data_IF_188454620869
#
_entry.id   IF_188454620869
#
_cell.length_a   1.000
_cell.length_b   1.000
_cell.length_c   1.000
_cell.angle_alpha   90.00
_cell.angle_beta   90.00
_cell.angle_gamma   90.00
#
_symmetry.space_group_name_H-M   'P 1'
#
loop_
_entity.id
_entity.type
_entity.pdbx_description
1 polymer ?
#
# COMPACT_ATOMS: atom_id res chain seq x y z
N UNK A 1 0.63 -33.67 21.58
CA UNK A 1 -0.15 -34.33 20.45
C UNK A 1 -1.39 -33.66 20.94
N UNK A 2 -1.51 -32.87 19.38
CA UNK A 2 -3.39 -32.59 19.35
C UNK A 2 -2.98 -31.60 17.92
N UNK A 3 -3.42 -32.04 16.92
CA UNK A 3 -3.45 -31.22 15.74
C UNK A 3 -4.44 -30.24 15.44
N UNK A 4 -3.71 -28.83 14.65
CA UNK A 4 -4.22 -27.90 13.87
C UNK A 4 -4.92 -28.62 12.47
N UNK A 5 -5.89 -27.73 12.65
CA UNK A 5 -7.07 -27.91 11.51
C UNK A 5 -6.74 -26.92 10.62
N UNK A 6 -6.80 -27.11 9.93
CA UNK A 6 -6.68 -26.11 7.99
C UNK A 6 -7.91 -25.91 7.92
N UNK A 7 -8.21 -24.56 8.08
CA UNK A 7 -9.35 -24.29 7.23
C UNK A 7 -9.31 -23.99 5.76
N UNK A 8 -9.90 -25.06 5.31
CA UNK A 8 -10.17 -25.20 3.70
C UNK A 8 -10.44 -24.17 3.00
N UNK A 9 -9.74 -23.53 1.94
CA UNK A 9 -10.37 -22.61 0.88
C UNK A 9 -11.64 -23.91 0.42
N UNK A 10 -12.87 -23.55 0.01
CA UNK A 10 -13.91 -23.96 -0.80
C UNK A 10 -13.40 -23.73 -2.45
N UNK A 11 -13.01 -25.23 -3.35
CA UNK A 11 -13.18 -24.66 -4.61
C UNK A 11 -14.34 -25.62 -4.84
N UNK A 12 -15.17 -25.21 -5.15
CA UNK A 12 -16.36 -25.45 -6.43
C UNK A 12 -16.25 -26.14 -7.25
N UNK A 13 -15.84 -27.48 -7.14
CA UNK A 13 -16.08 -28.57 -8.39
C UNK A 13 -16.99 -28.61 -8.50
N UNK A 14 -17.31 -28.22 -9.72
CA UNK A 14 -18.33 -29.08 -10.83
C UNK A 14 -18.31 -30.51 -10.98
N UNK A 15 -19.33 -30.92 -9.94
CA UNK A 15 -19.51 -32.82 -10.50
C UNK A 15 -20.10 -33.00 -11.66
N UNK A 16 -18.83 -33.95 -12.60
CA UNK A 16 -19.30 -34.14 -13.86
C UNK A 16 -20.27 -35.38 -13.34
N UNK A 17 -21.47 -35.74 -13.64
CA UNK A 17 -21.71 -37.57 -13.99
C UNK A 17 -21.25 -38.27 -15.21
N UNK A 18 -20.53 -38.73 -15.09
CA UNK A 18 -20.57 -39.60 -16.28
C UNK A 18 -21.12 -40.69 -16.52
N UNK A 19 -22.04 -40.68 -16.83
CA UNK A 19 -22.70 -41.94 -17.24
C UNK A 19 -22.04 -42.84 -18.51
N UNK A 20 -21.44 -44.11 -17.77
CA UNK A 20 -20.48 -45.42 -18.89
C UNK A 20 -21.73 -45.84 -20.17
N UNK A 21 -21.68 -45.11 -21.65
CA UNK A 21 -22.10 -45.31 -22.50
C UNK A 21 -21.29 -46.28 -23.18
N UNK A 22 -21.44 -47.73 -23.57
CA UNK A 22 -20.67 -48.93 -23.89
C UNK A 22 -20.58 -48.10 -25.55
N UNK A 23 -19.58 -48.22 -25.75
CA UNK A 23 -19.13 -48.00 -27.41
C UNK A 23 -18.51 -48.83 -28.16
N UNK A 24 -19.72 -49.64 -29.16
CA UNK A 24 -18.72 -50.34 -30.31
C UNK A 24 -17.77 -50.19 -30.83
N UNK A 25 -16.94 -51.45 -31.05
CA UNK A 25 -15.43 -51.28 -31.55
C UNK A 25 -15.60 -51.06 -33.11
N UNK A 26 -14.92 -49.95 -33.41
CA UNK A 26 -14.98 -49.38 -34.50
C UNK A 26 -15.35 -48.08 -34.84
N UNK A 27 -15.58 -47.47 -33.82
CA UNK A 27 -15.98 -45.82 -33.84
C UNK A 27 -13.99 -45.22 -33.84
N UNK A 28 -13.96 -44.09 -35.25
CA UNK A 28 -13.33 -43.91 -35.44
C UNK A 28 -13.60 -42.60 -34.21
N UNK A 29 -12.52 -42.18 -33.37
CA UNK A 29 -11.79 -41.21 -32.45
C UNK A 29 -12.02 -39.79 -33.55
N UNK A 30 -13.17 -39.29 -33.03
CA UNK A 30 -12.92 -37.62 -33.44
C UNK A 30 -12.32 -36.61 -32.76
N UNK A 31 -10.60 -36.35 -33.00
CA UNK A 31 -9.96 -35.22 -32.59
C UNK A 31 -10.59 -34.31 -32.23
N UNK A 32 -10.57 -33.72 -30.90
CA UNK A 32 -11.14 -32.73 -30.38
C UNK A 32 -10.94 -31.65 -29.31
N UNK A 33 -10.92 -30.83 -29.06
CA UNK A 33 -10.54 -30.01 -27.87
C UNK A 33 -11.50 -29.96 -26.95
N UNK A 34 -11.28 -29.97 -25.34
CA UNK A 34 -11.90 -29.97 -24.58
C UNK A 34 -12.78 -28.85 -24.13
N UNK A 35 -12.47 -27.78 -24.47
CA UNK A 35 -13.03 -26.52 -24.59
C UNK A 35 -12.98 -25.50 -26.09
N UNK A 36 -13.77 -25.32 -26.51
CA UNK A 36 -13.92 -24.54 -28.02
C UNK A 36 -13.67 -22.89 -27.49
N UNK A 37 -14.27 -22.53 -26.21
CA UNK A 37 -14.32 -21.08 -25.58
C UNK A 37 -14.06 -20.70 -24.39
N UNK A 38 -13.14 -19.72 -23.22
CA UNK A 38 -12.85 -19.90 -22.06
C UNK A 38 -12.72 -18.23 -21.91
N UNK A 39 -13.20 -17.63 -20.32
CA UNK A 39 -13.11 -16.67 -20.20
C UNK A 39 -12.48 -16.96 -18.93
N UNK A 40 -11.16 -16.05 -18.55
CA UNK A 40 -10.51 -16.31 -17.23
C UNK A 40 -9.92 -14.33 -17.36
N UNK A 41 -9.96 -14.32 -15.85
CA UNK A 41 -9.09 -13.30 -15.17
C UNK A 41 -8.08 -13.29 -15.64
N UNK A 42 -7.36 -12.24 -15.44
CA UNK A 42 -6.08 -11.75 -15.53
C UNK A 42 -5.23 -12.42 -14.39
N UNK A 43 -3.97 -13.10 -14.81
CA UNK A 43 -3.08 -14.01 -13.74
C UNK A 43 -4.27 -15.46 -13.28
N UNK A 44 -4.94 -15.85 -13.69
CA UNK A 44 -5.71 -17.12 -13.95
C UNK A 44 -5.42 -17.94 -15.04
N UNK A 45 -5.85 -19.31 -14.71
CA UNK A 45 -5.00 -20.48 -15.31
C UNK A 45 -6.22 -21.50 -15.73
N UNK A 46 -6.21 -21.98 -17.31
CA UNK A 46 -6.80 -23.12 -17.66
C UNK A 46 -5.77 -24.42 -18.33
N UNK A 47 -6.11 -25.13 -18.21
CA UNK A 47 -5.51 -26.49 -19.28
C UNK A 47 -6.42 -27.06 -20.02
N UNK A 48 -6.02 -26.75 -21.39
CA UNK A 48 -6.36 -27.37 -22.43
C UNK A 48 -6.29 -28.73 -23.18
N UNK A 49 -6.96 -29.80 -23.78
CA UNK A 49 -6.67 -30.77 -23.44
C UNK A 49 -7.05 -31.38 -24.93
N UNK A 50 -6.31 -31.67 -25.28
CA UNK A 50 -6.64 -32.78 -27.14
C UNK A 50 -6.98 -34.13 -26.54
N UNK A 51 -8.13 -34.74 -27.19
CA UNK A 51 -8.31 -35.81 -26.59
C UNK A 51 -8.71 -36.47 -28.26
N UNK A 52 -9.29 -38.01 -28.47
CA UNK A 52 -9.33 -38.46 -29.29
C UNK A 52 -8.11 -39.02 -30.25
N UNK A 53 -6.90 -38.72 -29.77
CA UNK A 53 -5.07 -38.93 -30.69
C UNK A 53 -4.19 -39.34 -29.51
N UNK A 54 -3.45 -39.99 -29.73
CA UNK A 54 -1.80 -39.80 -29.07
C UNK A 54 -0.61 -39.32 -29.87
N UNK A 55 -1.12 -38.94 -31.09
CA UNK A 55 -0.26 -38.01 -31.49
C UNK A 55 0.39 -36.19 -30.53
N UNK A 56 1.65 -35.85 -30.84
CA UNK A 56 2.01 -34.83 -30.10
C UNK A 56 1.30 -33.61 -30.54
N UNK A 57 0.74 -32.90 -29.87
CA UNK A 57 -0.05 -31.57 -29.78
C UNK A 57 1.34 -30.47 -29.88
N UNK A 58 0.83 -29.24 -30.49
CA UNK A 58 1.96 -28.66 -30.80
C UNK A 58 0.82 -27.21 -30.38
N UNK A 59 1.20 -26.32 -29.71
CA UNK A 59 0.08 -25.04 -29.08
C UNK A 59 0.93 -23.80 -29.52
N UNK A 60 0.06 -22.89 -29.90
CA UNK A 60 0.41 -21.64 -29.98
C UNK A 60 -0.79 -20.39 -29.57
N UNK A 61 -0.29 -19.26 -29.27
CA UNK A 61 -1.24 -18.32 -29.56
C UNK A 61 -0.93 -17.16 -30.30
N UNK A 62 -2.45 -16.60 -30.71
CA UNK A 62 -2.63 -15.27 -31.66
C UNK A 62 -1.65 -14.11 -30.79
N UNK A 63 -1.96 -14.13 -29.49
CA UNK A 63 -1.64 -12.91 -28.99
C UNK A 63 -0.88 -13.34 -27.02
N UNK A 64 -0.09 -13.13 -27.90
CA UNK A 64 1.21 -13.76 -26.30
C UNK A 64 1.16 -12.46 -25.13
N UNK A 65 0.62 -11.38 -25.44
CA UNK A 65 0.31 -10.27 -24.29
C UNK A 65 -0.70 -10.37 -23.62
N UNK A 66 -1.66 -11.24 -24.22
CA UNK A 66 -3.41 -11.20 -22.99
C UNK A 66 -3.29 -12.85 -22.91
N UNK A 67 -2.86 -13.74 -23.98
CA UNK A 67 -2.25 -15.08 -23.09
C UNK A 67 -1.56 -16.32 -23.63
N UNK A 68 -0.44 -16.94 -22.81
CA UNK A 68 0.52 -17.15 -23.10
C UNK A 68 -0.53 -19.12 -23.26
N UNK A 69 0.44 -20.16 -23.61
CA UNK A 69 0.05 -21.21 -23.87
C UNK A 69 1.70 -22.20 -23.28
N UNK A 70 1.13 -23.10 -22.40
CA UNK A 70 2.55 -24.45 -22.15
C UNK A 70 2.74 -24.99 -23.13
N UNK A 71 3.79 -26.05 -23.95
CA UNK A 71 3.69 -27.26 -24.64
C UNK A 71 2.74 -28.51 -23.90
N UNK A 72 2.41 -28.26 -22.69
CA UNK A 72 1.45 -29.03 -21.71
C UNK A 72 -0.06 -28.65 -21.83
N UNK A 73 -0.38 -27.15 -22.85
CA UNK A 73 -1.41 -27.02 -23.13
C UNK A 73 -2.31 -26.11 -21.81
N UNK A 74 -1.04 -25.51 -20.62
CA UNK A 74 -1.62 -24.95 -19.56
C UNK A 74 -1.87 -23.53 -20.42
N UNK A 75 -2.85 -22.72 -20.42
CA UNK A 75 -3.12 -21.28 -20.54
C UNK A 75 -3.41 -20.40 -19.67
N UNK A 76 -2.69 -19.36 -19.70
CA UNK A 76 -2.25 -18.25 -18.38
C UNK A 76 -2.52 -16.60 -18.65
N UNK A 77 -3.77 -16.47 -18.60
CA UNK A 77 -4.26 -15.00 -18.71
C UNK A 77 -3.12 -14.17 -18.18
N UNK A 78 -2.63 -12.70 -19.44
CA UNK A 78 -1.42 -12.19 -18.82
C UNK A 78 -1.96 -10.60 -18.65
N UNK A 79 -3.22 -10.19 -19.90
CA UNK A 79 -3.32 -9.00 -19.74
C UNK A 79 -4.92 -8.72 -20.34
N UNK A 80 -6.23 -8.48 -19.96
CA UNK A 80 -7.50 -7.73 -20.53
C UNK A 80 -7.27 -7.71 -22.57
N UNK A 81 -8.30 -8.63 -23.05
CA UNK A 81 -8.30 -8.76 -24.13
C UNK A 81 -9.02 -10.13 -24.75
N UNK A 82 -9.01 -10.19 -26.13
CA UNK A 82 -8.88 -11.90 -26.60
C UNK A 82 -7.91 -12.26 -27.46
N UNK A 83 -7.57 -13.41 -27.54
CA UNK A 83 -6.38 -14.49 -28.18
C UNK A 83 -7.21 -15.73 -28.09
N UNK A 84 -6.72 -16.43 -29.23
CA UNK A 84 -7.13 -17.92 -29.97
C UNK A 84 -5.77 -18.60 -29.58
N UNK A 85 -6.29 -19.55 -28.48
CA UNK A 85 -4.70 -20.80 -28.44
C UNK A 85 -5.34 -21.43 -29.74
N UNK A 86 -4.35 -21.79 -30.19
CA UNK A 86 -4.22 -23.26 -31.24
C UNK A 86 -3.55 -24.25 -31.28
N UNK A 87 -4.28 -25.55 -31.07
CA UNK A 87 -3.79 -26.69 -31.02
C UNK A 87 -3.60 -27.24 -32.26
N UNK A 88 -2.45 -27.69 -32.37
CA UNK A 88 -1.94 -28.33 -34.44
C UNK A 88 -1.67 -29.81 -33.54
N UNK A 89 -2.63 -30.78 -34.54
CA UNK A 89 -2.20 -32.25 -34.22
C UNK A 89 -2.27 -33.10 -35.95
N UNK A 90 -1.03 -33.31 -36.61
CA UNK A 90 -0.49 -33.65 -37.42
C UNK A 90 -1.65 -32.37 -38.71
N UNK A 91 -2.09 -33.32 -39.60
CA UNK A 91 -3.34 -31.80 -40.71
C UNK A 91 -3.65 -30.76 -40.00
N UNK A 92 -4.68 -31.36 -38.54
CA UNK A 92 -5.58 -30.72 -38.04
C UNK A 92 -5.31 -29.80 -37.10
N UNK A 93 -5.81 -28.26 -37.06
CA UNK A 93 -5.66 -27.19 -36.27
C UNK A 93 -7.02 -27.37 -35.34
N UNK A 94 -7.01 -27.49 -34.00
CA UNK A 94 -8.08 -26.94 -32.95
C UNK A 94 -7.90 -25.70 -32.57
N UNK A 95 -8.84 -25.10 -32.66
CA UNK A 95 -9.20 -23.82 -31.50
C UNK A 95 -10.13 -23.32 -30.63
N UNK A 96 -9.25 -22.81 -29.57
CA UNK A 96 -10.33 -22.05 -28.36
C UNK A 96 -10.16 -20.49 -28.70
N UNK A 97 -10.68 -19.65 -28.39
CA UNK A 97 -11.27 -18.51 -28.25
C UNK A 97 -11.16 -17.98 -26.26
N UNK A 98 -10.25 -17.76 -26.20
CA UNK A 98 -9.89 -17.08 -25.29
C UNK A 98 -10.21 -15.38 -24.64
N UNK A 99 -10.77 -14.88 -23.93
CA UNK A 99 -11.62 -13.89 -23.52
C UNK A 99 -10.81 -13.78 -21.91
N UNK A 100 -9.52 -12.40 -22.05
CA UNK A 100 -9.56 -12.41 -20.88
C UNK A 100 -10.00 -10.68 -20.73
N UNK A 101 -10.31 -10.78 -19.14
CA UNK A 101 -10.88 -9.70 -18.33
C UNK A 101 -10.47 -9.01 -17.41
N UNK A 102 -10.41 -8.35 -16.98
CA UNK A 102 -9.80 -7.65 -15.45
C UNK A 102 -10.13 -8.31 -14.11
N UNK A 103 -9.20 -8.57 -13.23
CA UNK A 103 -9.95 -8.67 -11.97
C UNK A 103 -11.21 -8.13 -11.64
N UNK A 104 -12.39 -8.51 -11.01
CA UNK A 104 -13.79 -7.46 -10.73
C UNK A 104 -12.67 -6.86 -9.44
N UNK A 105 -12.64 -5.35 -9.59
CA UNK A 105 -12.44 -4.71 -8.76
C UNK A 105 -13.42 -4.32 -7.20
N UNK A 106 -12.95 -4.69 -6.14
CA UNK A 106 -14.02 -4.67 -5.07
C UNK A 106 -14.39 -3.30 -4.82
N UNK A 107 -15.52 -3.09 -4.78
CA UNK A 107 -15.75 -1.97 -3.98
C UNK A 107 -14.92 -1.63 -2.61
N UNK A 108 -14.96 -0.30 -1.97
CA UNK A 108 -14.25 0.27 -0.92
C UNK A 108 -16.29 0.03 -0.23
N UNK A 109 -16.15 -1.42 0.13
CA UNK A 109 -17.35 -2.16 1.17
C UNK A 109 -17.06 -2.90 2.51
N UNK A 110 -15.84 -3.22 2.50
CA UNK A 110 -15.54 -4.37 3.63
C UNK A 110 -15.16 -3.72 4.42
N UNK A 111 -14.52 -2.39 5.14
CA UNK A 111 -14.24 -2.15 6.00
C UNK A 111 -14.75 -0.70 6.19
N UNK A 112 -15.38 -0.29 5.08
CA UNK A 112 -16.20 1.32 5.43
C UNK A 112 -17.81 0.81 5.95
N UNK A 113 -18.53 1.65 6.12
CA UNK A 113 -19.64 1.25 6.86
C UNK A 113 -20.43 1.79 5.06
N UNK A 114 -21.69 0.85 5.45
CA UNK A 114 -22.29 0.79 3.96
C UNK A 114 -23.06 2.25 3.86
N UNK A 115 -23.56 3.11 4.82
CA UNK A 115 -23.68 4.67 4.26
C UNK A 115 -22.06 5.62 4.45
N UNK A 116 -21.40 4.97 4.46
CA UNK A 116 -19.98 6.35 3.96
C UNK A 116 -20.24 6.70 2.69
N UNK A 117 -20.45 8.02 2.93
CA UNK A 117 -20.60 9.21 1.86
C UNK A 117 -18.93 9.01 1.05
N UNK A 118 -18.08 8.87 2.33
CA UNK A 118 -16.73 8.82 1.26
C UNK A 118 -16.62 7.79 0.48
N UNK A 119 -16.72 6.83 0.85
CA UNK A 119 -16.52 5.59 0.04
C UNK A 119 -17.36 5.76 -1.42
N UNK A 120 -18.63 6.17 -0.84
CA UNK A 120 -19.57 6.66 -2.41
C UNK A 120 -18.97 7.41 -3.40
N UNK A 121 -18.40 8.45 -2.97
CA UNK A 121 -17.63 9.46 -3.92
C UNK A 121 -16.56 9.40 -4.13
N UNK A 122 -15.78 8.53 -3.44
CA UNK A 122 -14.23 7.67 -3.71
C UNK A 122 -14.71 6.74 -5.12
N UNK A 123 -15.82 5.75 -4.86
CA UNK A 123 -16.49 4.93 -6.24
C UNK A 123 -16.79 5.50 -7.20
N UNK A 124 -17.56 6.85 -7.30
CA UNK A 124 -18.27 7.44 -7.90
C UNK A 124 -16.74 8.48 -9.20
N UNK A 125 -16.17 9.04 -7.79
CA UNK A 125 -15.02 9.59 -8.62
C UNK A 125 -14.18 8.58 -9.46
N UNK A 126 -13.52 7.63 -8.82
CA UNK A 126 -12.68 6.42 -9.63
C UNK A 126 -13.58 6.04 -10.69
N UNK A 127 -14.36 5.38 -10.88
CA UNK A 127 -15.91 5.08 -12.23
C UNK A 127 -15.57 6.02 -13.03
N UNK A 128 -15.54 7.83 -12.79
CA UNK A 128 -15.76 8.68 -13.93
C UNK A 128 -14.62 8.86 -14.28
N UNK A 129 -13.04 8.98 -13.79
CA UNK A 129 -11.84 9.38 -14.28
C UNK A 129 -10.67 7.94 -15.07
N UNK A 130 -11.93 6.63 -14.95
CA UNK A 130 -11.23 5.57 -15.50
C UNK A 130 -11.73 5.44 -16.49
N UNK A 131 -12.76 6.11 -16.58
CA UNK A 131 -13.76 5.64 -18.04
C UNK A 131 -13.34 6.32 -18.96
N UNK A 132 -12.63 5.99 -20.26
CA UNK A 132 -12.30 5.95 -21.21
C UNK A 132 -13.04 6.97 -22.18
N UNK A 133 -14.13 6.68 -22.00
CA UNK A 133 -15.22 7.05 -22.69
C UNK A 133 -15.72 8.69 -22.33
N UNK A 134 -15.78 9.08 -21.32
CA UNK A 134 -15.63 10.02 -20.98
C UNK A 134 -14.37 11.10 -21.03
N UNK A 135 -14.24 11.63 -21.85
CA UNK A 135 -13.23 12.12 -22.25
C UNK A 135 -12.94 14.02 -21.37
N UNK A 136 -13.63 14.14 -21.64
CA UNK A 136 -13.81 15.76 -19.95
C UNK A 136 -13.60 15.24 -19.14
N UNK A 137 -13.67 13.67 -18.40
CA UNK A 137 -13.06 13.29 -17.14
C UNK A 137 -12.09 12.36 -16.76
N UNK A 138 -11.79 11.83 -18.04
CA UNK A 138 -10.76 10.47 -18.33
C UNK A 138 -9.80 11.44 -17.82
N UNK A 139 -8.81 10.49 -16.79
CA UNK A 139 -7.28 10.55 -16.19
C UNK A 139 -6.23 9.94 -16.78
N UNK A 140 -5.23 10.00 -17.89
CA UNK A 140 -4.69 8.60 -17.97
C UNK A 140 -3.55 7.71 -17.02
N UNK A 141 -3.78 7.23 -17.23
CA UNK A 141 -3.16 5.79 -16.41
C UNK A 141 -1.82 6.14 -15.40
N UNK A 142 -0.92 7.38 -16.43
CA UNK A 142 0.14 7.62 -15.82
C UNK A 142 -0.01 8.65 -14.60
N UNK A 143 -0.74 9.68 -14.90
CA UNK A 143 -1.14 10.60 -14.28
C UNK A 143 -2.38 10.53 -13.17
N UNK A 144 -2.57 9.35 -12.87
CA UNK A 144 -4.06 8.61 -11.48
C UNK A 144 -2.70 8.75 -10.68
N UNK A 145 -2.20 10.10 -9.94
CA UNK A 145 -1.26 9.86 -8.62
C UNK A 145 -2.30 10.55 -7.72
N UNK A 146 -2.26 9.61 -6.34
CA UNK A 146 -2.63 9.25 -5.01
C UNK A 146 -1.53 9.43 -3.94
N UNK A 147 -2.12 10.80 -3.11
CA UNK A 147 -0.74 11.06 -2.06
C UNK A 147 -1.40 10.66 -0.33
N UNK A 148 -0.99 9.91 0.12
CA UNK A 148 -1.18 9.63 1.44
C UNK A 148 -0.34 10.08 3.00
N UNK A 149 -0.72 11.08 3.30
CA UNK A 149 0.23 11.16 4.74
C UNK A 149 -0.13 9.59 5.59
N UNK A 150 1.11 9.62 6.73
CA UNK A 150 1.03 8.07 7.12
C UNK A 150 0.30 8.27 8.86
N UNK A 151 0.67 9.10 9.53
CA UNK A 151 0.55 8.97 11.02
C UNK A 151 -0.77 9.86 11.11
N UNK A 152 -2.17 9.31 11.61
CA UNK A 152 -3.27 9.68 11.41
C UNK A 152 -4.15 9.64 10.62
N UNK A 153 -3.18 9.03 9.28
CA UNK A 153 -4.21 9.03 7.88
C UNK A 153 -4.79 7.42 7.79
N UNK A 154 -2.93 6.48 7.39
CA UNK A 154 -3.20 5.18 7.33
C UNK A 154 -3.02 4.43 8.52
N UNK A 155 -1.77 4.90 9.41
CA UNK A 155 -1.89 4.33 10.53
C UNK A 155 -2.40 5.05 11.73
N UNK A 156 -2.50 4.31 13.05
CA UNK A 156 -2.30 4.84 14.15
C UNK A 156 -1.47 6.21 14.37
N UNK A 157 -1.64 6.76 15.04
CA UNK A 157 -1.13 8.14 16.04
C UNK A 157 -1.27 8.43 17.66
N UNK A 158 -2.62 7.26 17.93
CA UNK A 158 -2.59 7.56 18.94
C UNK A 158 -2.02 7.33 20.40
N UNK A 159 -0.79 5.96 20.01
CA UNK A 159 -0.37 5.18 20.75
C UNK A 159 0.40 5.29 22.08
N UNK A 160 0.90 6.65 22.03
CA UNK A 160 1.23 7.34 22.95
C UNK A 160 2.38 8.90 22.22
N UNK A 161 2.75 8.62 21.18
CA UNK A 161 2.69 9.72 20.00
C UNK A 161 3.18 9.09 18.77
N UNK A 162 3.80 9.54 17.75
CA UNK A 162 4.22 8.52 16.66
C UNK A 162 5.10 7.59 16.55
N UNK A 163 4.71 7.03 16.08
CA UNK A 163 6.28 5.44 15.57
C UNK A 163 7.14 6.20 15.72
N UNK A 164 7.72 6.78 14.70
CA UNK A 164 9.30 7.22 14.85
C UNK A 164 10.16 7.90 16.45
N UNK A 165 8.77 8.76 16.75
CA UNK A 165 9.21 9.00 18.15
C UNK A 165 8.69 8.06 19.73
N UNK A 166 8.20 7.35 19.21
CA UNK A 166 8.18 6.46 20.12
C UNK A 166 9.74 5.52 20.13
N UNK A 167 10.00 5.14 18.64
CA UNK A 167 11.17 4.38 18.38
C UNK A 167 12.51 5.09 18.93
N UNK A 168 12.30 6.63 18.83
CA UNK A 168 13.09 7.49 19.56
C UNK A 168 13.24 7.41 20.95
N UNK A 169 12.38 7.93 21.27
CA UNK A 169 12.39 7.37 23.54
C UNK A 169 12.73 5.92 23.45
N UNK A 170 12.48 4.90 22.99
CA UNK A 170 12.85 3.39 23.14
C UNK A 170 14.19 3.17 22.96
N UNK A 171 14.68 4.02 21.61
CA UNK A 171 16.29 3.93 21.41
C UNK A 171 17.07 4.23 22.71
N UNK A 172 17.08 5.67 22.80
CA UNK A 172 17.61 6.50 23.85
C UNK A 172 17.62 6.08 24.86
N UNK A 173 16.10 5.76 25.55
CA UNK A 173 16.36 5.21 27.29
C UNK A 173 16.51 3.76 27.24
N UNK A 174 15.62 2.61 26.48
CA UNK A 174 16.12 1.36 26.61
C UNK A 174 17.08 0.73 26.00
N UNK A 175 16.90 0.81 24.84
CA UNK A 175 17.58 -0.33 23.68
C UNK A 175 18.75 -0.10 23.54
N UNK A 176 19.63 1.00 23.49
CA UNK A 176 20.80 1.52 23.43
C UNK A 176 21.15 2.85 24.01
N UNK A 177 20.96 2.93 25.13
CA UNK A 177 21.24 4.19 26.24
C UNK A 177 23.09 4.60 26.30
N UNK A 178 23.68 3.53 25.73
CA UNK A 178 25.15 3.79 25.79
C UNK A 178 25.88 4.39 24.71
N UNK A 179 24.62 4.18 23.35
CA UNK A 179 25.62 5.17 22.54
C UNK A 179 24.67 6.50 21.88
N UNK A 180 24.22 6.90 22.81
CA UNK A 180 23.37 8.20 22.73
C UNK A 180 24.15 9.56 24.28
N UNK A 181 24.15 10.41 23.74
CA UNK A 181 24.44 11.55 24.81
C UNK A 181 23.14 11.95 25.79
N UNK A 182 23.65 12.43 27.30
CA UNK A 182 23.11 12.30 28.00
C UNK A 182 21.97 13.46 27.48
N UNK A 183 21.91 14.52 26.90
CA UNK A 183 21.18 15.34 26.14
C UNK A 183 20.06 14.77 25.31
N UNK A 184 20.60 13.55 24.41
CA UNK A 184 19.67 13.01 23.98
C UNK A 184 18.43 12.18 24.58
N UNK A 185 19.14 11.42 25.41
CA UNK A 185 18.58 10.71 26.77
C UNK A 185 17.38 12.11 27.30
N UNK A 186 18.08 13.38 27.95
CA UNK A 186 17.17 14.13 28.04
C UNK A 186 15.77 14.71 27.44
N UNK A 187 16.12 14.83 26.06
CA UNK A 187 15.06 15.42 25.04
C UNK A 187 14.57 14.14 24.80
N UNK A 188 14.44 13.14 24.99
CA UNK A 188 13.96 11.39 24.99
C UNK A 188 12.58 11.50 26.10
N UNK A 189 13.47 11.98 27.67
CA UNK A 189 12.47 11.79 29.01
C UNK A 189 11.38 12.77 28.87
N UNK A 190 11.36 14.06 28.05
CA UNK A 190 10.69 14.78 28.33
C UNK A 190 9.90 15.01 27.37
N UNK A 191 9.20 14.09 26.75
CA UNK A 191 8.32 13.81 25.58
C UNK A 191 7.31 13.45 26.22
N UNK A 192 5.92 13.81 26.52
CA UNK A 192 5.01 13.74 27.00
C UNK A 192 3.50 13.05 25.99
N UNK A 193 2.49 12.89 26.23
CA UNK A 193 1.90 12.19 25.09
C UNK A 193 1.28 13.06 24.28
N UNK A 194 0.94 12.76 23.05
CA UNK A 194 0.45 13.44 22.35
C UNK A 194 1.37 14.58 21.63
N UNK A 195 2.78 14.36 21.85
CA UNK A 195 3.53 15.37 21.73
C UNK A 195 4.01 15.54 19.95
N UNK A 196 4.16 16.40 19.35
CA UNK A 196 4.10 16.54 18.01
C UNK A 196 5.89 16.81 17.82
N UNK A 197 6.34 15.59 17.01
CA UNK A 197 7.50 16.25 16.28
C UNK A 197 7.64 17.06 15.54
N UNK A 198 7.92 18.11 16.03
CA UNK A 198 8.77 19.01 14.95
C UNK A 198 10.06 19.08 14.79
N UNK A 199 10.30 20.10 13.80
CA UNK A 199 12.19 19.60 13.40
C UNK A 199 13.28 19.70 14.28
N UNK A 200 13.10 20.22 15.57
CA UNK A 200 14.16 20.33 16.48
C UNK A 200 13.85 18.75 16.58
N UNK A 201 12.50 18.16 17.04
CA UNK A 201 12.77 16.56 17.56
C UNK A 201 13.31 16.12 16.54
N UNK A 202 13.12 16.28 15.12
CA UNK A 202 14.07 15.49 14.24
C UNK A 202 15.23 15.63 13.79
N UNK A 203 15.84 16.89 14.18
CA UNK A 203 17.18 16.88 14.26
C UNK A 203 17.47 16.02 15.37
N UNK A 204 16.91 15.41 16.62
CA UNK A 204 17.37 14.90 18.10
C UNK A 204 17.32 13.34 17.23
N UNK A 205 16.56 12.96 16.50
CA UNK A 205 16.26 11.77 15.56
C UNK A 205 17.98 11.45 14.76
N UNK A 206 17.73 12.41 14.09
CA UNK A 206 18.88 12.48 12.96
C UNK A 206 20.53 12.28 14.09
N UNK A 207 20.73 12.96 14.81
CA UNK A 207 21.68 12.63 15.68
C UNK A 207 21.82 11.33 16.60
N UNK A 208 20.64 11.04 17.16
CA UNK A 208 20.74 9.89 18.04
C UNK A 208 20.73 8.15 16.89
N UNK A 209 20.64 8.67 15.47
CA UNK A 209 21.04 7.41 14.77
C UNK A 209 22.58 7.79 13.65
N UNK A 210 23.08 9.09 14.46
CA UNK A 210 24.23 8.91 13.53
C UNK A 210 25.22 7.51 13.69
N UNK A 211 26.06 7.61 12.37
CA UNK A 211 26.65 6.54 12.55
C UNK A 211 26.08 4.96 11.75
N UNK A 212 24.73 5.36 11.94
CA UNK A 212 23.87 4.17 11.13
C UNK A 212 24.11 3.96 9.98
N UNK A 213 24.23 2.76 9.23
CA UNK A 213 23.92 2.49 7.76
C UNK A 213 22.44 2.96 7.65
N UNK A 214 22.13 3.20 6.07
CA UNK A 214 20.30 3.03 6.21
C UNK A 214 19.48 1.73 5.98
N UNK A 215 20.46 0.84 6.03
CA UNK A 215 19.66 -0.94 6.47
C UNK A 215 19.90 -0.69 8.10
N UNK A 216 20.99 -0.58 9.09
CA UNK A 216 20.86 -0.63 10.52
C UNK A 216 19.79 0.15 10.85
N UNK A 217 19.20 0.84 10.49
CA UNK A 217 17.99 2.45 10.88
C UNK A 217 16.53 1.31 10.04
N UNK A 218 16.59 0.89 8.72
CA UNK A 218 15.44 0.29 8.80
C UNK A 218 15.52 -0.87 9.18
N UNK A 219 16.59 -1.61 9.76
CA UNK A 219 16.18 -3.19 10.34
C UNK A 219 15.73 -2.83 12.07
N UNK A 220 16.36 -1.73 13.04
CA UNK A 220 15.97 -1.55 13.65
C UNK A 220 14.70 -0.84 13.31
N UNK A 221 13.98 -0.30 13.08
CA UNK A 221 12.60 0.34 12.80
C UNK A 221 11.66 -0.81 12.72
N UNK A 222 12.04 -1.97 11.82
CA UNK A 222 11.31 -3.10 11.95
C UNK A 222 11.55 -4.22 13.53
N UNK A 223 12.66 -4.45 14.03
CA UNK A 223 12.71 -4.48 15.35
C UNK A 223 11.62 -4.06 16.20
N UNK A 224 11.68 -2.65 16.14
CA UNK A 224 11.16 -2.04 16.91
C UNK A 224 9.23 -1.81 16.82
N UNK A 225 8.58 -2.04 15.44
CA UNK A 225 7.69 -2.37 14.33
C UNK A 225 7.09 -3.15 15.62
N UNK A 226 7.86 -4.32 16.06
CA UNK A 226 7.46 -5.62 16.25
C UNK A 226 6.89 -6.31 17.78
N UNK A 227 7.63 -4.99 18.26
CA UNK A 227 7.21 -4.66 19.72
C UNK A 227 5.36 -4.19 20.08
N UNK A 228 4.46 -4.96 21.10
CA UNK A 228 3.80 -4.43 21.25
C UNK A 228 3.62 -2.95 22.10
N UNK A 229 2.22 -2.36 21.38
CA UNK A 229 1.98 -1.12 22.43
C UNK A 229 1.47 -1.14 23.41
N UNK A 230 1.51 -0.75 24.49
CA UNK A 230 0.76 -0.97 25.74
C UNK A 230 -0.58 0.32 25.33
N UNK A 231 -1.23 1.22 24.89
CA UNK A 231 -2.55 1.60 24.55
C UNK A 231 -3.41 1.02 23.70
N UNK A 232 -3.36 -0.37 23.07
CA UNK A 232 -3.94 -1.32 22.99
C UNK A 232 -3.23 -2.47 22.96
N UNK A 233 -4.79 -3.13 23.22
CA UNK A 233 -4.51 -4.84 23.49
C UNK A 233 -4.33 -5.82 22.34
N UNK A 234 -3.59 -6.36 21.94
CA UNK A 234 -2.96 -7.27 21.00
C UNK A 234 -2.09 -6.68 19.91
N UNK A 235 -1.89 -5.35 19.94
CA UNK A 235 -1.43 -4.65 19.04
C UNK A 235 -0.20 -4.42 19.14
N UNK A 236 0.99 -5.36 17.60
CA UNK A 236 1.95 -4.34 17.89
C UNK A 236 1.68 -3.04 16.74
N UNK A 237 3.48 -2.19 17.05
CA UNK A 237 2.86 -0.84 16.16
C UNK A 237 3.17 -0.82 14.73
N UNK A 238 2.98 -2.48 14.07
CA UNK A 238 3.15 -2.26 12.42
C UNK A 238 1.51 -2.79 12.70
N UNK A 239 0.83 -3.28 13.57
CA UNK A 239 -0.49 -3.54 13.08
C UNK A 239 -2.01 -2.53 13.22
N UNK A 240 -1.22 -1.35 13.23
CA UNK A 240 -1.72 -0.56 13.42
C UNK A 240 -2.41 0.47 12.48
N UNK A 241 -2.39 -0.46 11.09
CA UNK A 241 -2.85 0.09 10.01
C UNK A 241 -4.47 0.07 9.88
N UNK A 242 -4.89 1.32 9.77
CA UNK A 242 -6.35 1.56 9.29
C UNK A 242 -7.27 0.64 7.98
N UNK A 243 -7.84 -0.41 8.57
CA UNK A 243 -8.29 -1.14 7.43
C UNK A 243 -9.00 -0.51 6.72
N UNK A 244 -10.34 0.65 6.52
CA UNK A 244 -10.78 1.38 5.41
C UNK A 244 -9.65 1.64 4.74
N UNK A 245 -8.64 2.97 5.21
CA UNK A 245 -7.66 3.10 4.67
C UNK A 245 -6.70 1.83 3.76
N UNK A 246 -6.12 1.27 4.10
CA UNK A 246 -5.77 -0.13 3.32
C UNK A 246 -6.55 -0.84 2.02
N UNK A 247 -8.25 -0.81 2.48
CA UNK A 247 -8.86 -1.09 1.29
C UNK A 247 -8.82 0.13 -0.13
N UNK A 248 -8.78 1.39 1.04
CA UNK A 248 -8.66 2.32 -0.24
C UNK A 248 -7.67 2.54 -0.95
N UNK A 249 -6.36 1.95 -0.30
CA UNK A 249 -5.21 2.12 -0.97
C UNK A 249 -4.78 0.93 -2.12
N UNK A 250 -5.48 -0.46 -1.44
CA UNK A 250 -5.78 -1.48 -2.80
C UNK A 250 -6.09 -1.45 -3.97
N UNK A 251 -7.86 -0.43 -3.40
CA UNK A 251 -8.95 0.21 -4.43
C UNK A 251 -8.51 0.76 -5.40
N UNK A 252 -7.41 1.96 -5.41
CA UNK A 252 -7.20 2.49 -6.16
C UNK A 252 -6.02 2.21 -6.90
N UNK A 253 -5.02 0.97 -6.27
CA UNK A 253 -4.16 0.62 -6.76
C UNK A 253 -4.69 -0.43 -7.93
N UNK A 254 -5.75 -1.18 -7.85
CA UNK A 254 -6.68 -2.02 -8.47
C UNK A 254 -7.04 -1.16 -9.73
N UNK A 255 -7.28 0.18 -9.57
CA UNK A 255 -7.66 0.90 -10.89
C UNK A 255 -6.54 1.87 -11.60
N UNK A 256 -5.60 1.01 -11.40
CA UNK A 256 -4.36 2.00 -11.94
C UNK A 256 -3.93 3.37 -11.72
N UNK A 257 -4.23 3.51 -10.14
CA UNK A 257 -3.75 4.38 -9.49
C UNK A 257 -2.31 4.11 -8.86
N UNK A 258 -0.99 5.20 -9.18
CA UNK A 258 0.21 5.33 -8.63
C UNK A 258 -0.09 5.82 -7.16
N UNK A 259 0.19 5.13 -5.83
CA UNK A 259 -0.24 5.46 -4.67
C UNK A 259 1.34 5.72 -4.03
N UNK A 260 1.37 7.16 -3.55
CA UNK A 260 2.32 7.28 -2.38
C UNK A 260 2.44 7.69 -1.43
N UNK A 261 2.93 7.57 -0.69
CA UNK A 261 3.41 7.64 1.22
C UNK A 261 3.81 9.04 1.37
N UNK A 262 3.35 9.86 1.73
CA UNK A 262 4.48 11.38 2.19
C UNK A 262 4.20 11.91 3.35
N UNK A 263 4.94 11.60 4.16
CA UNK A 263 5.56 11.03 5.97
C UNK A 263 6.23 12.06 6.25
N UNK A 264 6.06 12.70 7.96
CA UNK A 264 6.65 13.67 8.09
C UNK A 264 7.76 12.52 8.91
N UNK A 265 7.78 11.43 9.02
CA UNK A 265 8.32 10.15 9.56
C UNK A 265 10.12 10.19 8.42
N UNK A 266 10.23 10.06 9.13
CA UNK A 266 12.11 9.69 8.44
C UNK A 266 11.63 8.79 7.06
N UNK A 267 12.20 8.82 6.08
CA UNK A 267 12.03 7.83 4.74
C UNK A 267 12.65 6.56 4.98
N UNK A 268 13.57 5.87 5.77
CA UNK A 268 13.74 5.11 5.75
C UNK A 268 12.85 3.89 6.85
N UNK A 269 12.49 4.66 8.21
CA UNK A 269 11.52 4.45 9.13
C UNK A 269 10.55 4.30 7.99
N UNK A 270 9.98 4.98 7.40
CA UNK A 270 8.65 4.98 6.83
C UNK A 270 8.73 4.01 5.81
N UNK A 271 9.85 3.60 5.15
CA UNK A 271 10.05 2.15 4.17
C UNK A 271 9.94 0.67 5.09
N UNK A 272 10.39 0.69 6.20
CA UNK A 272 10.38 -0.11 7.10
C UNK A 272 8.72 -0.44 7.38
N UNK A 273 7.82 0.56 7.68
CA UNK A 273 7.03 0.77 8.19
C UNK A 273 5.85 0.01 7.08
N UNK A 274 5.78 0.46 5.92
CA UNK A 274 5.08 0.06 4.98
C UNK A 274 5.60 -1.14 4.25
N UNK A 275 7.05 -1.79 4.35
CA UNK A 275 7.57 -3.23 3.97
C UNK A 275 6.90 -4.09 5.03
N UNK A 276 6.19 -3.64 6.03
CA UNK A 276 5.93 -4.88 6.96
C UNK A 276 4.67 -4.70 7.24
N UNK A 277 3.70 -4.07 5.93
CA UNK A 277 2.24 -3.21 6.31
C UNK A 277 1.55 -3.72 5.12
N UNK A 278 0.02 -4.13 5.48
CA UNK A 278 -0.90 -4.61 4.59
C UNK A 278 -1.03 -4.19 3.24
N UNK A 279 0.03 -2.94 2.97
CA UNK A 279 0.07 -2.11 2.04
C UNK A 279 1.14 -2.54 1.32
N UNK A 280 2.10 -3.17 1.88
CA UNK A 280 3.30 -3.62 1.29
C UNK A 280 3.14 -3.94 -0.33
N UNK A 281 2.40 -4.81 -0.89
CA UNK A 281 2.01 -5.53 -2.48
C UNK A 281 1.99 -4.50 -3.19
N UNK A 282 1.00 -2.72 -3.02
CA UNK A 282 0.53 -1.62 -3.61
C UNK A 282 1.64 -0.38 -3.51
N UNK A 283 2.06 0.00 -2.72
CA UNK A 283 3.34 0.72 -2.27
C UNK A 283 4.74 0.49 -2.44
N UNK A 284 5.60 0.50 -3.35
CA UNK A 284 6.54 0.58 -3.44
C UNK A 284 8.03 1.18 -2.64
N UNK A 285 9.41 1.00 -2.20
CA UNK A 285 10.13 2.16 -1.40
C UNK A 285 9.98 3.26 -2.55
N UNK A 286 10.36 3.28 -3.96
CA UNK A 286 10.40 4.35 -4.01
C UNK A 286 9.05 5.48 -4.37
N UNK A 287 7.79 4.90 -3.74
CA UNK A 287 6.58 5.49 -3.62
C UNK A 287 6.60 5.97 -2.08
N UNK A 288 7.62 6.55 -1.33
CA UNK A 288 7.93 6.86 -0.45
C UNK A 288 8.76 8.40 -0.29
N UNK A 289 7.96 9.38 0.36
CA UNK A 289 8.65 10.55 0.41
C UNK A 289 8.43 10.74 2.33
N UNK A 290 9.68 11.06 2.63
CA UNK A 290 9.25 11.17 4.19
C UNK A 290 10.61 12.39 4.69
N UNK A 291 10.63 12.53 6.12
CA UNK A 291 11.60 13.37 6.46
C UNK A 291 13.33 12.98 6.28
N UNK A 292 13.95 13.90 5.83
CA UNK A 292 15.77 13.38 4.96
C UNK A 292 16.29 13.96 6.02
N UNK A 293 17.30 12.87 6.69
CA UNK A 293 18.43 12.89 7.41
C UNK A 293 19.94 12.90 6.21
N UNK A 294 20.64 13.61 6.51
CA UNK A 294 22.24 13.70 5.93
C UNK A 294 23.09 12.48 5.96
N UNK A 295 23.00 11.88 4.67
CA UNK A 295 23.89 11.04 4.79
C UNK A 295 25.15 10.48 3.64
N UNK A 296 26.10 9.80 4.26
CA UNK A 296 27.46 10.17 3.51
C UNK A 296 27.62 8.45 3.20
N UNK A 297 29.07 8.30 2.52
CA UNK A 297 29.95 7.56 2.29
C UNK A 297 30.40 6.80 3.93
N UNK A 298 30.50 5.79 4.17
CA UNK A 298 30.84 5.46 5.49
C UNK A 298 32.68 6.09 5.38
N UNK A 299 32.94 6.05 6.43
CA UNK A 299 34.89 6.67 6.67
C UNK A 299 35.25 8.34 5.90
N UNK A 300 34.36 8.68 5.31
CA UNK A 300 34.28 10.03 4.58
C UNK A 300 33.73 11.13 5.96
N UNK A 301 34.33 12.37 5.83
CA UNK A 301 34.11 12.94 7.55
C UNK A 301 33.32 14.10 6.75
N UNK A 302 32.40 14.26 5.55
CA UNK A 302 31.93 15.61 5.21
C UNK A 302 30.93 14.97 4.10
N UNK A 303 29.56 15.50 3.71
CA UNK A 303 28.81 15.46 2.82
C UNK A 303 29.61 16.13 1.43
N UNK A 304 30.14 17.06 1.72
CA UNK A 304 31.30 17.39 0.29
C UNK A 304 32.23 16.91 -0.18
N UNK A 305 33.07 16.02 0.45
CA UNK A 305 33.91 14.83 0.08
C UNK A 305 33.33 13.96 -0.82
N UNK A 306 31.80 14.04 -0.98
CA UNK A 306 31.66 13.18 -1.60
C UNK A 306 31.27 13.02 -2.86
N UNK A 307 31.53 14.33 -3.07
CA UNK A 307 31.61 14.97 -4.64
C UNK A 307 32.86 14.45 -5.52
N UNK A 308 33.97 14.38 -4.04
CA UNK A 308 35.30 14.18 -5.21
C UNK A 308 35.31 12.00 -5.03
N UNK A 309 34.71 11.62 -4.03
CA UNK A 309 34.46 10.02 -3.61
C UNK A 309 33.92 9.38 -4.98
N UNK A 310 34.09 8.18 -5.75
CA UNK A 310 33.72 7.64 -6.51
C UNK A 310 32.85 5.95 -5.81
N UNK A 311 31.87 6.00 -5.70
CA UNK A 311 31.18 4.76 -4.88
C UNK A 311 31.46 3.37 -5.55
N UNK A 312 32.18 2.64 -4.44
CA UNK A 312 33.32 1.35 -4.91
C UNK A 312 31.77 0.22 -4.44
N UNK A 313 32.61 -0.55 -4.88
CA UNK A 313 31.67 -2.14 -4.12
C UNK A 313 32.46 -2.53 -2.40
N UNK A 314 31.02 -2.60 -2.04
CA UNK A 314 31.24 -2.97 -0.54
C UNK A 314 31.22 -1.74 0.09
N UNK A 315 31.08 -0.33 -0.22
CA UNK A 315 30.86 0.78 0.65
C UNK A 315 29.73 0.87 1.22
N UNK A 316 29.36 1.49 2.07
CA UNK A 316 27.87 1.94 3.06
C UNK A 316 27.77 3.36 2.85
N UNK A 317 26.71 3.34 3.16
CA UNK A 317 25.65 5.00 2.63
C UNK A 317 25.26 5.23 4.55
N UNK A 318 25.86 5.65 5.41
CA UNK A 318 25.49 6.01 7.13
C UNK A 318 25.09 7.62 7.33
N UNK A 319 24.17 7.62 8.05
CA UNK A 319 23.71 9.01 8.55
C UNK A 319 24.81 9.51 9.32
N UNK A 320 24.98 11.00 8.73
CA UNK A 320 26.28 11.96 9.47
C UNK A 320 25.57 12.16 10.49
N UNK A 321 24.09 12.02 11.09
CA UNK A 321 23.44 12.48 12.28
C UNK A 321 22.99 14.38 12.07
N UNK A 322 23.20 14.70 10.56
CA UNK A 322 22.66 15.85 10.15
C UNK A 322 21.49 15.51 9.72
N UNK A 323 20.49 16.71 9.56
CA UNK A 323 19.12 17.22 9.45
C UNK A 323 19.10 18.03 8.20
N UNK A 324 18.09 17.22 7.12
CA UNK A 324 18.01 18.19 5.48
C UNK A 324 16.92 18.59 5.86
N UNK A 325 15.90 17.76 6.26
CA UNK A 325 14.40 18.59 6.19
C UNK A 325 13.44 17.84 7.18
N UNK A 326 12.68 18.34 7.56
CA UNK A 326 11.35 17.72 8.20
C UNK A 326 9.73 17.85 6.89
N UNK A 327 9.38 16.35 6.64
CA UNK A 327 8.32 16.33 5.36
C UNK A 327 7.36 16.80 5.80
N UNK A 328 6.97 18.22 6.48
CA UNK A 328 5.57 18.86 7.06
C UNK A 328 5.20 20.16 6.34
N UNK A 329 3.85 20.63 6.22
CA UNK A 329 3.93 21.21 6.10
C UNK A 329 4.14 21.98 4.09
N UNK A 330 4.46 23.20 3.89
CA UNK A 330 5.00 23.25 2.36
C UNK A 330 6.37 22.48 1.86
N UNK A 331 6.88 21.95 2.95
CA UNK A 331 8.01 20.48 2.53
C UNK A 331 7.01 19.32 1.50
N UNK A 332 5.72 19.21 2.33
CA UNK A 332 5.26 17.62 1.54
C UNK A 332 4.88 18.12 0.17
N UNK A 333 4.58 19.12 0.04
CA UNK A 333 4.40 20.05 -1.88
C UNK A 333 5.27 20.00 -2.43
N UNK A 334 6.52 20.64 -1.57
CA UNK A 334 7.80 20.72 -2.38
C UNK A 334 8.50 19.73 -2.95
N UNK A 335 8.59 18.36 -1.72
CA UNK A 335 9.09 17.03 -2.30
C UNK A 335 8.45 15.81 -2.70
N UNK A 336 6.80 16.29 -3.11
CA UNK A 336 6.09 15.81 -4.17
C UNK A 336 6.56 15.87 -5.58
N UNK A 337 6.47 17.71 -5.91
CA UNK A 337 7.11 18.08 -6.78
C UNK A 337 8.73 17.25 -7.33
N UNK A 338 9.35 17.72 -6.24
CA UNK A 338 10.68 16.52 -6.56
C UNK A 338 10.57 15.65 -7.31
N UNK A 339 10.29 14.55 -6.39
CA UNK A 339 9.93 12.74 -6.76
C UNK A 339 9.56 12.43 -7.58
N UNK A 340 8.41 13.19 -7.85
CA UNK A 340 7.06 12.66 -8.87
C UNK A 340 7.13 13.66 -9.56
N UNK A 341 7.55 14.99 -9.77
CA UNK A 341 7.22 15.75 -11.24
C UNK A 341 5.82 16.24 -11.73
N UNK A 342 4.64 15.82 -10.81
CA UNK A 342 3.35 16.38 -11.04
C UNK A 342 2.70 16.27 -9.90
N UNK A 343 1.28 17.20 -10.05
CA UNK A 343 0.66 16.90 -8.95
C UNK A 343 0.01 15.81 -9.07
N UNK A 344 -0.47 15.13 -8.02
CA UNK A 344 -1.68 14.25 -7.54
C UNK A 344 -2.81 14.72 -7.74
N UNK A 345 -3.66 13.90 -8.28
CA UNK A 345 -5.07 14.22 -8.54
C UNK A 345 -5.76 13.70 -7.52
N UNK A 346 -5.59 12.90 -6.19
CA UNK A 346 -5.93 12.52 -4.48
C UNK A 346 -5.03 12.64 -3.90
N UNK A 347 -5.32 13.47 -2.60
CA UNK A 347 -4.66 13.34 -1.75
C UNK A 347 -5.82 13.23 -0.21
N UNK A 348 -4.57 12.45 0.36
CA UNK A 348 -5.48 11.70 2.00
C UNK A 348 -4.72 12.38 3.27
N UNK A 349 -4.99 13.16 4.37
CA UNK A 349 -4.09 13.73 5.31
C UNK A 349 -5.23 13.45 6.85
N UNK A 350 -4.90 14.09 7.69
CA UNK A 350 -5.66 14.07 8.96
C UNK A 350 -5.55 15.53 9.77
N UNK A 351 -4.16 16.35 9.19
CA UNK A 351 -3.83 17.16 10.33
C UNK A 351 -2.77 18.59 9.20
N UNK A 352 -2.94 19.32 10.08
CA UNK A 352 -3.49 21.01 9.41
C UNK A 352 -1.37 20.95 8.79
N UNK A 353 -0.33 20.26 9.15
CA UNK A 353 0.52 20.08 8.45
C UNK A 353 0.23 19.09 7.32
N UNK A 354 -0.56 18.36 6.50
CA UNK A 354 -1.18 17.95 5.22
C UNK A 354 -1.55 18.90 4.24
N UNK A 355 -2.31 20.30 5.11
CA UNK A 355 -2.57 21.37 4.28
C UNK A 355 -2.39 21.68 2.61
N UNK A 356 -0.61 21.61 3.35
CA UNK A 356 0.08 22.01 1.67
C UNK A 356 -0.40 21.14 0.80
N UNK A 357 -0.21 20.07 1.01
CA UNK A 357 -0.42 18.57 0.13
C UNK A 357 -1.62 18.88 -0.27
N UNK A 358 -2.36 18.94 0.21
CA UNK A 358 -3.98 18.85 -0.29
C UNK A 358 -4.26 20.59 -0.85
N UNK A 359 -3.97 20.93 -0.74
CA UNK A 359 -4.10 22.30 -1.59
C UNK A 359 -3.54 21.82 -3.00
N UNK A 360 -2.08 21.39 -2.76
CA UNK A 360 -1.28 21.27 -3.73
C UNK A 360 -1.99 20.26 -5.09
N UNK A 361 -2.57 19.13 -4.43
CA UNK A 361 -3.63 18.28 -5.29
C UNK A 361 -4.74 19.31 -5.73
N UNK A 362 -5.66 20.06 -5.06
CA UNK A 362 -6.67 20.48 -5.49
C UNK A 362 -6.68 21.94 -6.16
N UNK A 363 -5.01 22.27 -6.23
CA UNK A 363 -5.05 23.29 -7.48
C UNK A 363 -5.53 23.64 -8.61
N UNK A 364 -6.15 24.46 -8.98
CA UNK A 364 -6.94 24.83 -10.65
C UNK A 364 -5.94 24.35 -11.51
N UNK A 365 -4.60 24.89 -11.30
CA UNK A 365 -3.46 24.65 -12.15
C UNK A 365 -3.52 22.81 -12.23
N UNK A 366 -3.92 21.28 -11.53
CA UNK A 366 -3.95 20.57 -12.32
C UNK A 366 -4.29 19.98 -13.51
N UNK A 367 -5.58 20.53 -13.60
CA UNK A 367 -6.66 20.22 -15.35
C UNK A 367 -6.78 19.05 -14.93
N UNK A 368 -7.08 18.26 -13.69
CA UNK A 368 -8.24 16.92 -14.29
C UNK A 368 -8.77 17.16 -12.62
N UNK A 369 -10.01 16.33 -13.02
CA UNK A 369 -10.60 16.20 -11.76
C UNK A 369 -10.45 15.73 -10.36
N UNK A 370 -10.27 16.38 -9.07
CA UNK A 370 -9.49 16.35 -7.99
C UNK A 370 -10.04 15.99 -6.98
N UNK A 371 -9.50 15.39 -5.71
CA UNK A 371 -10.48 15.53 -4.45
C UNK A 371 -8.83 15.36 -3.19
N UNK A 372 -9.46 15.94 -2.30
CA UNK A 372 -8.44 16.02 -0.60
C UNK A 372 -9.15 15.64 0.08
N UNK A 373 -8.94 14.37 0.90
CA UNK A 373 -9.60 14.04 1.96
C UNK A 373 -8.85 14.14 3.51
N UNK A 374 -9.64 14.58 4.74
CA UNK A 374 -9.01 14.62 5.67
C UNK A 374 -9.62 13.55 6.87
N UNK A 375 -8.85 12.94 7.11
CA UNK A 375 -9.04 11.66 8.43
C UNK A 375 -9.45 12.40 9.56
N UNK A 376 -10.58 12.95 10.22
CA UNK A 376 -10.98 13.03 11.69
C UNK A 376 -11.41 11.85 12.74
N UNK A 377 -9.89 11.83 13.87
CA UNK A 377 -10.43 10.97 14.88
C UNK A 377 -10.94 11.50 16.45
N UNK A 378 -12.48 11.42 15.65
CA UNK A 378 -13.31 11.69 16.21
C UNK A 378 -14.27 9.76 17.13
N UNK A 379 -13.42 8.94 16.90
CA UNK A 379 -13.93 7.85 17.75
C UNK A 379 -12.95 7.38 18.83
N UNK A 380 -13.77 7.60 20.24
CA UNK A 380 -13.18 7.54 21.56
C UNK A 380 -13.67 6.41 22.07
N UNK A 381 -14.10 5.70 21.49
CA UNK A 381 -14.64 4.15 21.82
C UNK A 381 -13.59 3.27 21.10
N UNK A 382 -13.70 2.91 20.00
CA UNK A 382 -12.33 2.15 19.60
C UNK A 382 -11.16 2.47 19.12
N UNK A 383 -10.65 4.17 19.38
CA UNK A 383 -9.42 4.88 19.38
C UNK A 383 -9.12 5.46 20.39
N UNK A 384 -7.71 6.08 20.91
CA UNK A 384 -7.82 7.43 21.31
C UNK A 384 -8.23 8.51 20.86
N UNK A 385 -8.67 8.76 19.35
CA UNK A 385 -8.71 9.64 19.55
C UNK A 385 -10.28 10.97 19.69
N UNK A 386 -10.07 11.93 20.03
CA UNK A 386 -10.70 12.84 20.58
C UNK A 386 -11.27 14.10 19.97
N UNK A 387 -11.29 14.31 18.41
CA UNK A 387 -11.30 15.02 17.66
C UNK A 387 -12.86 15.45 17.72
N UNK A 388 -13.10 16.93 17.87
CA UNK A 388 -14.00 17.89 17.24
C UNK A 388 -15.00 17.75 16.19
N UNK A 389 -15.92 16.40 15.96
CA UNK A 389 -16.46 15.97 14.34
C UNK A 389 -17.30 17.83 13.93
N UNK A 390 -18.22 18.25 15.06
CA UNK A 390 -18.68 19.31 14.25
C UNK A 390 -17.47 20.49 13.91
N UNK A 391 -17.32 20.42 14.34
CA UNK A 391 -16.05 21.97 14.42
C UNK A 391 -14.96 21.34 12.95
N UNK A 392 -14.02 19.96 13.18
CA UNK A 392 -13.42 19.52 12.04
C UNK A 392 -14.20 19.80 11.00
N UNK A 393 -14.91 19.15 10.37
CA UNK A 393 -15.97 18.72 9.32
C UNK A 393 -16.21 20.29 8.48
N UNK A 394 -16.42 21.40 9.57
CA UNK A 394 -17.31 22.34 9.37
C UNK A 394 -15.89 23.12 8.44
N UNK A 395 -14.38 22.88 9.63
CA UNK A 395 -12.99 23.57 9.06
C UNK A 395 -12.90 23.26 7.63
N UNK A 396 -12.59 21.85 7.68
CA UNK A 396 -12.52 21.37 6.54
C UNK A 396 -12.88 21.40 5.03
N UNK A 397 -14.30 21.21 5.11
CA UNK A 397 -15.11 21.94 4.27
C UNK A 397 -14.88 23.54 3.46
N UNK A 398 -15.12 23.98 4.82
CA UNK A 398 -14.54 25.42 4.42
C UNK A 398 -13.42 25.71 3.07
N UNK A 399 -12.19 24.63 3.51
CA UNK A 399 -11.19 24.63 2.90
C UNK A 399 -11.28 23.93 1.58
N UNK A 400 -12.05 23.46 1.53
CA UNK A 400 -12.29 22.52 0.19
C UNK A 400 -12.17 21.01 0.39
N UNK A 401 -11.84 20.40 1.57
CA UNK A 401 -11.87 19.09 1.30
C UNK A 401 -12.97 18.60 2.07
N UNK A 402 -12.78 16.92 1.96
CA UNK A 402 -14.00 16.26 2.29
C UNK A 402 -13.68 15.36 3.57
N UNK A 403 -14.22 15.81 4.13
CA UNK A 403 -14.06 14.79 6.22
C UNK A 403 -13.98 13.86 6.00
N UNK A 404 -13.77 13.10 6.75
CA UNK A 404 -13.94 11.53 7.07
C UNK A 404 -14.22 11.36 8.10
N UNK A 405 -15.32 10.79 9.17
CA UNK A 405 -15.55 10.89 10.43
C UNK A 405 -14.30 8.92 10.76
N UNK A 406 -13.96 9.02 11.38
CA UNK A 406 -13.41 7.36 11.62
C UNK A 406 -14.49 6.75 13.12
N UNK A 407 -15.64 7.51 13.43
CA UNK A 407 -16.62 6.60 14.03
C UNK A 407 -17.83 6.80 13.04
N UNK A 408 -18.08 7.42 12.18
CA UNK A 408 -19.32 6.90 11.58
C UNK A 408 -19.07 6.71 10.16
N UNK A 409 -17.94 6.31 9.60
CA UNK A 409 -17.75 6.01 8.14
C UNK A 409 -16.64 4.70 8.46
N UNK A 410 -16.12 4.51 9.52
CA UNK A 410 -15.02 3.19 9.97
C UNK A 410 -15.93 1.75 9.93
N UNK A 411 -16.64 1.03 9.56
CA UNK A 411 -17.68 0.23 10.13
C UNK A 411 -16.21 -0.65 10.66
N UNK A 412 -15.00 -0.95 10.57
CA UNK A 412 -13.90 -1.31 11.60
C UNK A 412 -12.40 -0.67 11.48
N UNK A 413 -11.77 -0.56 12.03
CA UNK A 413 -10.67 0.38 12.21
C UNK A 413 -9.44 -0.55 12.59
N UNK A 414 -9.61 -1.90 13.36
CA UNK A 414 -8.29 -2.73 13.43
C UNK A 414 -8.36 -4.20 12.96
N UNK A 415 -7.71 -4.67 12.58
CA UNK A 415 -8.41 -6.11 12.83
C UNK A 415 -8.81 -7.29 14.07
N UNK A 416 -9.45 -8.32 13.73
CA UNK A 416 -9.95 -8.65 15.09
C UNK A 416 -8.91 -9.36 15.63
N UNK A 417 -9.23 -9.05 17.00
CA UNK A 417 -8.41 -9.02 18.55
C UNK A 417 -7.88 -7.92 18.86
N UNK A 418 -7.82 -6.60 18.21
CA UNK A 418 -7.03 -5.50 19.04
C UNK A 418 -8.24 -4.75 18.99
N UNK A 419 -8.61 -4.42 20.41
CA UNK A 419 -8.81 -3.29 20.82
C UNK A 419 -8.37 -2.44 22.20
N UNK A 420 -8.60 -1.28 22.05
CA UNK A 420 -8.38 -0.40 22.86
C UNK A 420 -8.14 -0.78 24.55
N UNK A 421 -7.13 0.10 25.09
CA UNK A 421 -6.34 -0.41 26.23
C UNK A 421 -7.27 0.28 27.51
N UNK A 422 -7.24 0.21 28.61
CA UNK A 422 -8.19 0.50 29.84
C UNK A 422 -7.54 1.96 29.66
N UNK A 423 -5.89 2.29 29.43
CA UNK A 423 -5.40 3.03 29.82
C UNK A 423 -4.31 3.44 28.47
N UNK A 424 -4.34 4.72 28.22
CA UNK A 424 -3.22 4.96 27.11
C UNK A 424 -2.02 4.85 27.39
N UNK A 425 -0.87 4.29 27.05
CA UNK A 425 0.42 4.51 27.08
C UNK A 425 0.78 5.68 28.17
N UNK A 426 1.65 5.48 28.77
CA UNK A 426 2.41 6.43 29.46
C UNK A 426 4.40 6.22 28.99
N UNK A 427 4.64 7.44 28.95
CA UNK A 427 6.40 6.99 28.19
C UNK A 427 6.87 6.61 29.65
N UNK A 428 7.30 5.24 29.53
CA UNK A 428 7.59 4.01 30.21
C UNK A 428 8.64 4.55 31.29
#
# INVERSE_FOLDING_TARGET
>A
MKAWKKAGAVVLSAVMVISAISVPAGAKTTVKLNRKQVSLTVGKSVTLKVTGTKQKVSWSTSNKKVASVTVKGKVTAKSEGAAVIRAKVAKKTLKCKVKVTAPAVKPLSTYWSADSATAQSLREYVARVTDKKDAANYIPVNDRIAVFDMDGTLTCETYFTYFDTMMFINYCLKDHPEKVSDDLKNAASEIKPGYKAGEELARNFAKAYAGMTIQELFDYAVQFGNKYTSSFNNMRYFDGFYLPMVELVKYLYDNDFTVYVVSGTERSTTRAIVANSPIADYVTPNHIIGTEFEVKVKGYETVFSNMDYKYADGDELVFTGGFIQKNLNANKSIWIEREIGQRPVLAFGNSGSDTSMLNYAIDKRNGYPTGAYMVVADDSEREWGTEDWEKKSADYTAQGYHPVSMKTEFAKIYPDGISKAETQATAA
#
